data_IF_509333074462
#
_entry.id   IF_509333074462
#
_cell.length_a   1.000
_cell.length_b   1.000
_cell.length_c   1.000
_cell.angle_alpha   90.00
_cell.angle_beta   90.00
_cell.angle_gamma   90.00
#
_symmetry.space_group_name_H-M   'P 1'
#
loop_
_entity.id
_entity.type
_entity.pdbx_description
1 polymer ?
#
# COMPACT_ATOMS: atom_id res chain seq x y z
N UNK A 1 6.97 -3.83 -15.55
CA UNK A 1 6.48 -5.17 -14.88
C UNK A 1 7.62 -6.56 -15.36
N UNK A 2 8.32 -6.34 -16.70
CA UNK A 2 9.23 -7.54 -16.70
C UNK A 2 10.47 -7.08 -15.87
N UNK A 3 10.70 -6.17 -15.84
CA UNK A 3 12.09 -5.95 -14.74
C UNK A 3 11.66 -6.59 -13.59
N UNK A 4 10.52 -6.04 -12.80
CA UNK A 4 10.21 -6.87 -11.34
C UNK A 4 10.14 -8.37 -11.84
N UNK A 5 8.86 -8.96 -12.85
CA UNK A 5 9.23 -10.70 -12.90
C UNK A 5 10.36 -10.86 -13.22
N UNK A 6 11.74 -10.30 -13.47
CA UNK A 6 13.29 -10.90 -13.63
C UNK A 6 13.99 -11.08 -12.05
N UNK A 7 13.42 -10.39 -11.51
CA UNK A 7 14.20 -10.24 -9.97
C UNK A 7 13.63 -10.60 -8.83
N UNK A 8 12.19 -10.56 -9.26
CA UNK A 8 11.58 -10.97 -7.88
C UNK A 8 9.64 -11.62 -8.55
N UNK A 9 9.80 -12.65 -9.14
CA UNK A 9 9.13 -13.64 -9.78
C UNK A 9 7.88 -13.67 -8.81
N UNK A 10 7.96 -13.74 -7.21
CA UNK A 10 6.55 -13.96 -6.73
C UNK A 10 5.73 -12.58 -6.01
N UNK A 11 6.62 -11.42 -7.01
CA UNK A 11 6.02 -9.96 -6.49
C UNK A 11 5.38 -9.61 -7.63
N UNK A 12 5.38 -10.26 -8.63
CA UNK A 12 4.71 -10.38 -9.98
C UNK A 12 3.46 -9.96 -10.22
N UNK A 13 2.74 -11.03 -9.21
CA UNK A 13 1.19 -10.32 -9.59
C UNK A 13 0.57 -8.94 -8.74
N UNK A 14 1.13 -8.63 -7.63
CA UNK A 14 1.20 -7.42 -7.18
C UNK A 14 1.56 -6.54 -7.78
N UNK A 15 2.64 -6.44 -8.30
CA UNK A 15 2.82 -5.61 -9.28
C UNK A 15 2.53 -4.90 -10.66
N UNK A 16 2.60 -6.16 -11.04
CA UNK A 16 1.67 -6.74 -12.41
C UNK A 16 -0.06 -5.88 -12.25
N UNK A 17 -0.62 -6.16 -11.67
CA UNK A 17 -2.29 -5.51 -11.37
C UNK A 17 -1.98 -4.05 -11.37
N UNK A 18 -1.21 -3.48 -10.07
CA UNK A 18 -0.71 -2.01 -9.84
C UNK A 18 -0.84 -1.27 -10.92
N UNK A 19 0.80 -1.97 -12.04
CA UNK A 19 1.07 -1.39 -12.92
C UNK A 19 -0.08 -1.81 -14.39
N UNK A 20 -1.04 -2.30 -14.46
CA UNK A 20 -1.84 -2.41 -14.91
C UNK A 20 -3.06 -1.18 -14.84
N UNK A 21 -3.52 -1.54 -13.67
CA UNK A 21 -4.26 0.00 -13.43
C UNK A 21 -3.10 1.43 -13.85
N UNK A 22 -2.01 1.54 -13.48
CA UNK A 22 -1.42 2.48 -14.06
C UNK A 22 -1.18 2.36 -15.37
N UNK A 23 -1.39 1.76 -16.53
CA UNK A 23 -1.36 2.18 -17.65
C UNK A 23 -2.82 1.85 -18.23
N UNK A 24 -3.99 1.70 -17.97
CA UNK A 24 -5.12 2.14 -17.89
C UNK A 24 -5.39 3.79 -17.68
N UNK A 25 -4.71 4.47 -16.68
CA UNK A 25 -4.33 5.77 -16.45
C UNK A 25 -3.86 6.58 -17.20
N UNK A 26 -2.28 5.63 -17.93
CA UNK A 26 -1.67 6.90 -18.58
C UNK A 26 -1.52 6.65 -20.17
N UNK A 27 -2.20 5.57 -20.48
CA UNK A 27 -2.76 5.08 -21.64
C UNK A 27 -3.71 6.03 -22.60
N UNK A 28 -4.57 6.11 -22.10
CA UNK A 28 -5.36 8.08 -22.66
C UNK A 28 -6.42 7.73 -23.05
N UNK A 29 -6.29 6.34 -23.78
CA UNK A 29 -7.45 5.58 -24.66
C UNK A 29 -8.54 4.70 -24.25
N UNK A 30 -8.57 4.23 -22.83
CA UNK A 30 -9.40 3.59 -22.58
C UNK A 30 -9.68 4.27 -20.81
N UNK A 31 -9.83 5.53 -20.76
CA UNK A 31 -10.82 6.38 -19.99
C UNK A 31 -11.99 5.73 -19.53
N UNK A 32 -12.74 4.71 -20.04
CA UNK A 32 -14.29 4.12 -19.55
C UNK A 32 -13.51 3.08 -18.40
N UNK A 33 -12.40 1.96 -19.06
CA UNK A 33 -12.33 1.23 -17.86
C UNK A 33 -11.04 1.63 -17.03
N UNK A 34 -10.96 2.97 -17.00
CA UNK A 34 -10.35 3.55 -15.97
C UNK A 34 -11.13 4.13 -15.08
N UNK A 35 -12.17 4.84 -15.10
CA UNK A 35 -13.42 5.42 -14.47
C UNK A 35 -14.03 4.35 -13.74
N UNK A 36 -14.40 3.23 -14.24
CA UNK A 36 -15.15 2.21 -14.06
C UNK A 36 -14.33 1.59 -13.15
N UNK A 37 -12.80 0.96 -12.86
CA UNK A 37 -12.17 0.34 -11.97
C UNK A 37 -11.76 1.45 -11.22
N UNK A 38 -11.46 2.71 -11.14
CA UNK A 38 -11.20 3.12 -10.10
C UNK A 38 -12.35 3.93 -9.22
N UNK A 39 -13.05 3.51 -9.67
CA UNK A 39 -14.67 4.07 -8.80
C UNK A 39 -15.45 2.59 -8.29
N UNK A 40 -16.65 2.50 -9.19
CA UNK A 40 -17.41 1.47 -9.33
C UNK A 40 -17.09 -0.05 -9.19
N UNK A 41 -16.58 -0.43 -9.76
CA UNK A 41 -15.26 -1.88 -9.28
C UNK A 41 -14.43 -1.68 -7.90
N UNK A 42 -14.07 -0.28 -7.80
CA UNK A 42 -13.52 -0.50 -6.62
C UNK A 42 -14.30 -0.86 -5.07
N UNK A 43 -15.38 0.26 -5.53
CA UNK A 43 -16.43 -0.09 -3.90
C UNK A 43 -17.41 -1.24 -4.12
N UNK A 44 -16.94 -2.47 -5.27
CA UNK A 44 -18.16 -3.13 -5.09
C UNK A 44 -17.08 -4.28 -4.34
N UNK A 45 -15.57 -4.58 -4.70
CA UNK A 45 -14.71 -5.41 -4.90
C UNK A 45 -14.06 -5.17 -2.76
N UNK A 46 -14.11 -3.69 -2.37
CA UNK A 46 -14.05 -2.91 -0.96
C UNK A 46 -15.34 -3.58 0.05
N UNK A 47 -16.50 -3.58 -0.61
CA UNK A 47 -17.79 -4.25 -0.08
C UNK A 47 -17.37 -5.69 0.06
N UNK A 48 -17.37 -6.78 -0.81
CA UNK A 48 -16.84 -8.33 -1.04
C UNK A 48 -15.72 -8.66 -0.17
N UNK A 49 -14.81 -7.65 -0.07
CA UNK A 49 -13.66 -7.46 0.45
C UNK A 49 -13.76 -7.77 2.39
N UNK A 50 -14.47 -6.38 2.36
CA UNK A 50 -14.50 -5.92 3.88
C UNK A 50 -15.52 -7.08 4.34
N UNK A 51 -16.68 -7.60 3.62
CA UNK A 51 -17.71 -8.68 4.29
C UNK A 51 -16.80 -10.09 4.79
N UNK A 52 -16.45 -10.57 3.28
CA UNK A 52 -15.78 -11.74 3.45
C UNK A 52 -14.73 -11.85 5.06
N UNK A 53 -13.93 -10.62 4.57
CA UNK A 53 -12.81 -10.21 5.83
C UNK A 53 -13.47 -10.42 7.67
N UNK A 54 -14.47 -9.50 7.48
CA UNK A 54 -15.35 -9.08 8.49
C UNK A 54 -15.48 -10.61 8.96
N UNK A 55 -16.90 -11.64 8.15
CA UNK A 55 -17.10 -12.38 8.04
C UNK A 55 -16.25 -13.73 8.74
N UNK A 56 -14.91 -13.61 8.29
CA UNK A 56 -13.69 -14.65 9.15
C UNK A 56 -13.37 -14.06 10.82
N UNK A 57 -13.10 -13.03 10.81
CA UNK A 57 -13.34 -12.80 12.69
C UNK A 57 -14.43 -13.00 13.37
N UNK A 58 -14.20 -14.47 14.00
CA UNK A 58 -14.96 -14.59 14.96
C UNK A 58 -14.40 -13.93 16.32
N UNK A 59 -15.18 -13.73 17.08
CA UNK A 59 -15.55 -12.90 18.37
C UNK A 59 -14.35 -13.76 19.19
N UNK A 60 -14.40 -15.16 19.07
CA UNK A 60 -13.36 -15.61 19.89
C UNK A 60 -11.81 -15.67 19.37
N UNK A 61 -12.46 -15.28 18.11
CA UNK A 61 -10.60 -14.93 17.18
C UNK A 61 -9.92 -13.39 17.61
N UNK A 62 -11.09 -13.08 17.94
CA UNK A 62 -10.72 -11.59 17.92
C UNK A 62 -10.26 -10.81 19.56
N UNK A 63 -11.08 -11.83 20.28
CA UNK A 63 -10.43 -11.37 21.80
C UNK A 63 -8.93 -12.73 22.12
N UNK A 64 -8.31 -12.62 21.54
CA UNK A 64 -7.30 -13.41 21.81
C UNK A 64 -6.19 -12.36 22.21
N UNK A 65 -5.55 -13.00 22.99
CA UNK A 65 -3.94 -11.87 23.54
C UNK A 65 -3.11 -11.68 22.43
N UNK A 66 -3.14 -12.91 21.51
CA UNK A 66 -2.40 -13.08 20.22
C UNK A 66 -2.63 -11.74 19.04
N UNK A 67 -3.92 -11.41 18.92
CA UNK A 67 -4.57 -10.83 18.35
C UNK A 67 -4.44 -9.21 18.64
N UNK A 68 -4.37 -8.90 19.86
CA UNK A 68 -3.94 -7.80 20.62
C UNK A 68 -2.88 -7.13 20.21
N UNK A 69 -1.78 -8.46 20.88
CA UNK A 69 -0.34 -8.11 20.70
C UNK A 69 -0.02 -7.68 19.08
N UNK A 70 -1.01 -8.05 17.78
CA UNK A 70 -0.80 -8.02 16.22
C UNK A 70 -0.82 -6.40 16.39
N UNK A 71 -2.22 -6.13 16.62
CA UNK A 71 -2.59 -4.42 16.98
C UNK A 71 -1.34 -3.44 17.24
N UNK A 72 -1.01 -3.97 18.44
CA UNK A 72 0.30 -3.08 19.29
C UNK A 72 1.23 -3.59 18.65
N UNK A 73 1.74 -4.36 17.82
CA UNK A 73 2.97 -4.53 16.83
C UNK A 73 2.71 -3.33 15.10
N UNK A 74 1.38 -3.39 15.32
CA UNK A 74 1.46 -2.94 14.05
C UNK A 74 1.29 -1.19 14.52
N UNK A 75 1.07 -0.88 15.68
CA UNK A 75 1.33 0.26 15.93
C UNK A 75 2.69 0.96 15.84
N UNK A 76 3.41 0.28 16.64
CA UNK A 76 4.73 0.34 16.74
C UNK A 76 5.31 0.17 15.58
N UNK A 77 5.13 -0.96 14.52
CA UNK A 77 6.09 -0.64 13.15
C UNK A 77 5.63 0.50 12.71
N UNK A 78 4.41 0.97 12.55
CA UNK A 78 4.10 2.31 11.90
C UNK A 78 5.19 3.34 12.52
N UNK A 79 4.95 3.82 13.83
CA UNK A 79 5.68 4.64 14.54
C UNK A 79 7.65 4.25 14.32
N UNK A 80 8.10 3.34 14.28
CA UNK A 80 9.52 2.88 13.43
C UNK A 80 9.39 2.95 11.53
N UNK A 81 8.43 3.26 11.12
CA UNK A 81 8.77 3.32 9.47
C UNK A 81 8.11 5.05 9.46
N UNK A 82 7.42 5.59 9.82
CA UNK A 82 7.93 6.84 10.29
C UNK A 82 8.89 7.85 10.69
N UNK A 83 9.54 7.14 11.95
CA UNK A 83 10.42 7.55 12.21
C UNK A 83 11.46 7.38 11.14
N UNK A 84 12.20 6.19 10.56
CA UNK A 84 12.97 5.99 10.12
C UNK A 84 13.15 6.77 8.63
N UNK A 85 11.47 6.46 7.84
CA UNK A 85 11.28 7.93 6.92
C UNK A 85 11.37 8.72 6.97
N UNK A 86 11.44 9.60 7.73
CA UNK A 86 12.01 10.90 8.44
C UNK A 86 13.44 11.14 8.50
N UNK A 87 14.14 10.20 9.12
CA UNK A 87 15.82 9.86 9.07
C UNK A 87 15.99 9.77 7.82
N UNK A 88 15.72 8.98 6.73
CA UNK A 88 15.80 8.98 5.27
C UNK A 88 15.53 10.23 4.64
N UNK A 89 14.64 10.86 4.60
CA UNK A 89 14.15 12.46 4.46
C UNK A 89 15.29 13.45 5.08
N UNK A 90 15.57 13.40 6.29
CA UNK A 90 17.03 14.38 6.65
C UNK A 90 18.20 13.56 5.69
N UNK A 91 18.25 12.77 5.78
CA UNK A 91 19.53 12.02 5.10
C UNK A 91 19.67 12.80 3.68
N UNK A 92 18.90 12.61 2.90
CA UNK A 92 18.54 13.24 1.55
C UNK A 92 18.50 14.80 1.37
N UNK A 93 18.23 15.49 2.31
CA UNK A 93 17.94 16.55 2.31
C UNK A 93 19.14 17.08 2.55
N UNK A 94 20.59 16.66 3.35
CA UNK A 94 20.82 16.93 3.56
C UNK A 94 22.44 16.65 2.32
N UNK A 95 22.34 15.63 1.70
CA UNK A 95 22.64 14.93 0.52
C UNK A 95 22.18 15.95 -1.14
N UNK A 96 21.57 16.98 -1.22
CA UNK A 96 20.77 17.42 -2.12
C UNK A 96 20.81 18.74 -1.64
N UNK A 97 21.34 19.34 -0.46
CA UNK A 97 22.21 20.53 -0.26
C UNK A 97 20.69 21.51 0.08
N UNK A 98 19.67 20.79 0.44
CA UNK A 98 18.43 21.29 0.90
C UNK A 98 17.11 21.45 0.47
N UNK A 99 17.14 21.12 -1.37
CA UNK A 99 16.66 20.80 -2.02
C UNK A 99 15.14 19.52 -1.61
N UNK A 100 15.53 18.53 -0.62
CA UNK A 100 13.97 17.77 -0.18
C UNK A 100 13.54 18.12 1.14
N UNK A 101 12.14 18.23 1.30
CA UNK A 101 11.34 18.56 2.23
C UNK A 101 11.97 16.96 3.28
N UNK A 102 12.20 17.17 4.68
CA UNK A 102 12.08 15.60 5.26
C UNK A 102 11.32 15.47 5.44
N UNK A 103 9.95 16.20 5.52
CA UNK A 103 8.36 16.10 5.88
C UNK A 103 7.78 14.90 4.89
N UNK A 104 8.59 15.23 3.59
CA UNK A 104 8.22 13.72 2.52
C UNK A 104 8.60 12.20 3.15
N UNK A 105 9.80 12.81 3.65
CA UNK A 105 9.90 11.72 4.79
C UNK A 105 8.88 10.42 5.43
N UNK A 106 8.21 11.28 6.09
CA UNK A 106 7.10 10.64 7.18
C UNK A 106 5.54 10.07 5.73
N UNK A 107 5.69 10.24 4.89
CA UNK A 107 4.66 10.44 4.09
C UNK A 107 4.81 8.75 2.97
N UNK A 108 5.86 8.11 2.72
CA UNK A 108 6.00 6.73 2.94
C UNK A 108 6.24 6.01 3.99
#
# INVERSE_FOLDING_TARGET
TVVVCLILPTTAPLVGMLMLGNLFRESGVVKQLMETASNALMYIVVILLGTSVGAATSAEAFLKLDTLKIVALGLIAFAFGTAGGVLLGKLMCKLTHGKINPLIGSAG
#
